data_IF_568074151473
#
_entry.id   IF_568074151473
#
_cell.length_a   1.000
_cell.length_b   1.000
_cell.length_c   1.000
_cell.angle_alpha   90.00
_cell.angle_beta   90.00
_cell.angle_gamma   90.00
#
_symmetry.space_group_name_H-M   'P 1'
#
loop_
_entity.id
_entity.type
_entity.pdbx_description
1 polymer ?
#
# COMPACT_ATOMS: atom_id res chain seq x y z
N UNK A 1 -13.88 -13.98 18.57
CA UNK A 1 -12.78 -13.21 18.79
C UNK A 1 -12.05 -13.54 16.98
N UNK A 2 -12.78 -12.51 16.65
CA UNK A 2 -12.30 -12.13 15.41
C UNK A 2 -10.70 -11.78 15.50
N UNK A 3 -9.83 -13.09 14.75
CA UNK A 3 -8.25 -12.32 14.96
C UNK A 3 -7.67 -11.24 14.28
N UNK A 4 -7.43 -10.34 14.84
CA UNK A 4 -7.08 -9.17 13.81
C UNK A 4 -6.46 -9.34 12.49
N UNK A 5 -6.77 -8.96 11.44
CA UNK A 5 -5.53 -9.31 10.50
C UNK A 5 -4.53 -8.59 10.93
N UNK A 6 -3.03 -8.88 10.81
CA UNK A 6 -1.60 -8.49 10.38
C UNK A 6 -1.80 -7.91 9.04
N UNK A 7 -2.01 -6.68 9.37
CA UNK A 7 -1.50 -5.18 8.34
C UNK A 7 -0.24 -4.80 7.71
N UNK A 8 0.02 -5.18 6.46
CA UNK A 8 2.01 -4.31 6.43
C UNK A 8 1.69 -2.67 6.37
N UNK A 9 2.95 -2.78 6.47
CA UNK A 9 3.30 -1.23 7.03
C UNK A 9 4.13 -0.98 5.46
N UNK A 10 2.90 -0.45 4.90
CA UNK A 10 3.72 -0.07 3.76
C UNK A 10 3.33 1.57 3.15
N UNK A 11 4.74 2.16 3.80
CA UNK A 11 4.72 4.02 3.39
C UNK A 11 4.73 4.14 2.03
N UNK A 12 5.95 3.54 1.60
CA UNK A 12 6.73 3.49 0.21
C UNK A 12 6.35 2.43 -0.60
N UNK A 13 6.20 2.11 -1.96
CA UNK A 13 6.00 1.05 -2.51
C UNK A 13 6.54 1.63 -3.92
N UNK A 14 7.93 1.37 -3.86
CA UNK A 14 8.55 1.71 -4.83
C UNK A 14 9.06 0.76 -6.60
N UNK A 15 8.04 0.92 -7.48
CA UNK A 15 8.44 0.29 -8.68
C UNK A 15 9.47 0.52 -9.28
N UNK A 16 9.28 -1.35 -9.78
CA UNK A 16 11.32 -1.52 -10.73
C UNK A 16 10.39 -2.31 -11.57
N UNK A 17 10.86 -2.18 -13.21
CA UNK A 17 10.90 -2.51 -13.68
C UNK A 17 11.60 -3.93 -13.83
N UNK A 18 11.44 -5.30 -14.15
CA UNK A 18 11.94 -6.18 -13.56
C UNK A 18 12.76 -6.74 -14.58
N UNK A 19 12.76 -6.16 -15.69
CA UNK A 19 14.07 -6.48 -17.11
C UNK A 19 15.07 -5.42 -16.84
N UNK A 20 15.05 -4.69 -16.13
CA UNK A 20 16.68 -3.63 -15.94
C UNK A 20 17.09 -3.59 -14.59
N UNK A 21 18.14 -4.50 -14.96
CA UNK A 21 19.44 -5.16 -13.94
C UNK A 21 19.19 -4.13 -13.23
N UNK A 22 19.98 -2.90 -13.82
CA UNK A 22 20.58 -1.80 -12.90
C UNK A 22 19.54 -0.99 -11.46
N UNK A 23 18.34 -1.35 -12.13
CA UNK A 23 17.54 -0.52 -11.06
C UNK A 23 16.75 -1.71 -10.15
N UNK A 24 16.97 -3.32 -10.59
CA UNK A 24 16.51 -4.34 -9.46
C UNK A 24 18.05 -4.24 -8.58
N UNK A 25 19.19 -4.36 -9.18
CA UNK A 25 20.48 -4.30 -8.41
C UNK A 25 20.70 -3.64 -7.16
N UNK A 26 20.08 -2.61 -7.44
CA UNK A 26 20.03 -1.36 -6.56
C UNK A 26 18.77 -1.42 -5.69
N UNK A 27 18.01 -1.65 -5.95
CA UNK A 27 16.58 -1.49 -5.31
C UNK A 27 16.71 -1.56 -4.14
N UNK A 28 17.12 -2.52 -3.41
CA UNK A 28 17.21 -2.94 -1.98
C UNK A 28 18.18 -1.75 -0.94
N UNK A 29 18.10 -0.79 -1.79
CA UNK A 29 19.41 0.13 -0.83
C UNK A 29 18.68 1.31 -1.22
N UNK A 30 17.20 1.43 -1.74
CA UNK A 30 16.88 2.84 -2.06
C UNK A 30 15.70 3.25 -0.39
N UNK A 31 15.70 2.29 0.76
CA UNK A 31 14.92 2.37 1.76
C UNK A 31 13.43 2.09 1.88
N UNK A 32 13.05 1.68 0.44
CA UNK A 32 11.17 1.35 0.33
C UNK A 32 11.09 0.54 1.46
N UNK A 33 9.79 0.53 1.75
CA UNK A 33 9.34 -0.62 2.76
C UNK A 33 8.29 -1.93 1.70
N UNK A 34 8.42 -1.18 0.08
CA UNK A 34 8.14 -2.53 -0.48
C UNK A 34 8.71 -1.75 -1.90
N UNK A 35 9.05 -3.11 -2.80
CA UNK A 35 9.14 -3.17 -3.89
C UNK A 35 8.14 -4.03 -4.86
N UNK A 36 7.81 -2.83 -5.81
CA UNK A 36 7.10 -3.61 -6.97
C UNK A 36 7.43 -3.89 -8.50
N UNK A 37 8.35 -5.18 -8.39
CA UNK A 37 9.00 -5.61 -9.30
C UNK A 37 7.58 -5.88 -10.54
N UNK A 38 7.70 -4.85 -11.36
CA UNK A 38 7.09 -4.34 -12.18
C UNK A 38 6.69 -5.63 -13.82
N UNK A 39 5.68 -6.55 -14.06
CA UNK A 39 5.50 -7.09 -15.32
C UNK A 39 4.15 -6.39 -16.01
N UNK A 40 3.76 -4.99 -15.59
CA UNK A 40 2.47 -4.47 -16.63
C UNK A 40 3.35 -3.19 -17.32
N UNK A 41 2.70 -2.42 -16.78
CA UNK A 41 2.84 -0.57 -18.04
C UNK A 41 4.71 -0.67 -18.20
N UNK A 42 5.49 -0.86 -17.80
CA UNK A 42 7.33 -0.49 -17.68
C UNK A 42 7.36 -1.55 -18.69
N UNK A 43 6.85 -2.49 -18.96
CA UNK A 43 7.75 -3.71 -19.99
C UNK A 43 6.99 -3.61 -21.24
N UNK A 44 7.36 -3.61 -22.31
CA UNK A 44 7.49 -3.55 -23.69
C UNK A 44 6.13 -4.84 -23.93
N UNK A 45 5.47 -5.05 -24.54
CA UNK A 45 4.77 -6.09 -24.93
C UNK A 45 5.64 -7.47 -25.54
N UNK A 46 6.81 -6.98 -26.45
CA UNK A 46 7.89 -8.23 -26.82
C UNK A 46 8.76 -8.38 -25.83
N UNK A 47 8.48 -8.14 -24.21
CA UNK A 47 9.37 -8.04 -23.30
C UNK A 47 9.11 -9.09 -22.63
N UNK A 48 7.42 -9.17 -22.38
CA UNK A 48 6.65 -9.77 -21.76
C UNK A 48 7.29 -11.30 -21.32
N UNK A 49 7.49 -12.08 -22.09
CA UNK A 49 7.52 -13.57 -21.71
C UNK A 49 8.78 -13.38 -21.29
N UNK A 50 10.20 -12.40 -21.30
CA UNK A 50 11.23 -12.48 -20.92
C UNK A 50 11.12 -11.87 -19.27
N UNK A 51 10.46 -10.95 -19.28
CA UNK A 51 10.24 -10.19 -18.02
C UNK A 51 10.06 -11.63 -16.83
N UNK A 52 9.22 -12.19 -17.20
CA UNK A 52 8.23 -13.34 -16.17
C UNK A 52 9.49 -14.33 -16.02
N UNK A 53 10.26 -14.55 -16.58
CA UNK A 53 11.61 -15.58 -15.88
C UNK A 53 12.44 -14.99 -15.14
N UNK A 54 12.75 -13.68 -15.18
CA UNK A 54 13.23 -12.94 -14.24
C UNK A 54 12.72 -12.90 -13.01
N UNK A 55 11.29 -12.78 -12.59
CA UNK A 55 10.94 -12.48 -11.39
C UNK A 55 11.24 -12.95 -10.14
N UNK A 56 11.73 -14.25 -10.10
CA UNK A 56 12.45 -14.98 -8.85
C UNK A 56 13.36 -14.95 -8.50
N UNK A 57 14.56 -14.61 -9.14
CA UNK A 57 16.03 -14.24 -9.04
C UNK A 57 15.85 -12.73 -8.61
N UNK A 58 14.92 -11.41 -9.43
CA UNK A 58 14.99 -9.96 -9.02
C UNK A 58 14.10 -10.38 -7.50
N UNK A 59 13.14 -11.04 -7.29
CA UNK A 59 12.75 -11.07 -6.06
C UNK A 59 13.64 -11.43 -4.74
N UNK A 60 14.58 -12.61 -4.86
CA UNK A 60 15.76 -12.91 -3.92
C UNK A 60 16.79 -11.15 -3.84
N UNK A 61 16.66 -10.80 -4.62
CA UNK A 61 17.55 -9.23 -4.65
C UNK A 61 17.13 -8.30 -4.11
N UNK A 62 16.01 -8.17 -4.55
CA UNK A 62 15.62 -6.74 -3.67
C UNK A 62 15.09 -7.64 -2.06
N UNK A 63 14.65 -8.30 -2.16
CA UNK A 63 14.42 -8.78 -0.53
C UNK A 63 15.93 -8.61 1.26
N UNK A 64 17.03 -8.60 0.33
CA UNK A 64 17.85 -8.28 0.93
C UNK A 64 17.51 -7.23 1.75
N UNK A 65 17.54 -6.12 1.34
CA UNK A 65 16.97 -4.81 2.09
C UNK A 65 15.87 -4.58 3.10
N UNK A 66 15.58 -5.95 3.09
CA UNK A 66 14.36 -5.88 4.65
C UNK A 66 12.97 -5.20 3.62
N UNK A 67 12.93 -5.23 2.47
CA UNK A 67 11.79 -4.84 1.77
C UNK A 67 11.03 -5.47 1.37
N UNK A 68 9.28 -5.50 1.80
CA UNK A 68 8.88 -6.92 1.14
C UNK A 68 8.54 -6.11 -0.31
N UNK A 69 8.56 -7.61 -1.10
CA UNK A 69 8.74 -7.70 -2.65
C UNK A 69 6.97 -8.18 -3.18
N UNK A 70 7.06 -7.06 -3.81
CA UNK A 70 5.27 -7.35 -4.64
C UNK A 70 5.41 -7.48 -6.01
N UNK A 71 4.74 -8.21 -6.79
CA UNK A 71 4.86 -8.29 -8.05
C UNK A 71 3.42 -7.37 -8.53
N UNK A 72 3.33 -6.94 -9.64
CA UNK A 72 2.24 -5.87 -10.48
C UNK A 72 1.88 -7.12 -11.58
N UNK A 73 1.19 -7.30 -11.91
CA UNK A 73 1.02 -8.44 -12.63
C UNK A 73 -0.07 -7.11 -14.13
N UNK A 74 -0.21 -8.89 -15.05
CA UNK A 74 -0.72 -7.75 -16.06
C UNK A 74 -2.78 -8.26 -15.78
N UNK A 75 -3.70 -7.33 -16.62
CA UNK A 75 -4.73 -7.37 -16.26
C UNK A 75 -5.55 -8.34 -17.57
N UNK A 76 -5.06 -8.38 -18.85
CA UNK A 76 -5.29 -9.40 -19.32
C UNK A 76 -5.10 -11.01 -19.07
N UNK A 77 -6.61 -11.48 -19.06
CA UNK A 77 -6.68 -12.84 -18.11
C UNK A 77 -5.58 -14.04 -18.48
N UNK A 78 -5.16 -14.02 -19.92
CA UNK A 78 -4.17 -14.78 -20.20
C UNK A 78 -2.42 -14.57 -19.98
N UNK A 79 -2.78 -13.03 -19.77
CA UNK A 79 -1.31 -12.35 -19.48
C UNK A 79 -1.38 -12.53 -18.04
N UNK A 80 -2.39 -12.32 -17.00
CA UNK A 80 -2.12 -12.12 -15.78
C UNK A 80 -1.73 -13.65 -14.86
N UNK A 81 -2.88 -14.91 -15.72
CA UNK A 81 -2.22 -16.59 -15.29
C UNK A 81 -0.63 -16.57 -15.56
N UNK A 82 -0.05 -16.28 -16.52
CA UNK A 82 1.36 -16.54 -16.59
C UNK A 82 2.07 -15.59 -15.78
N UNK A 83 1.55 -14.31 -15.23
CA UNK A 83 2.33 -13.51 -14.66
C UNK A 83 2.46 -14.21 -12.74
N UNK A 84 1.23 -14.69 -12.84
CA UNK A 84 0.82 -15.26 -11.22
C UNK A 84 1.74 -16.74 -11.06
N UNK A 85 2.17 -17.39 -12.12
CA UNK A 85 2.62 -18.70 -12.34
C UNK A 85 4.11 -18.43 -12.35
N UNK A 86 4.65 -17.43 -12.77
CA UNK A 86 5.89 -16.76 -12.45
C UNK A 86 6.16 -15.77 -11.18
N UNK A 87 5.11 -15.14 -10.77
CA UNK A 87 5.69 -14.50 -9.50
C UNK A 87 5.37 -15.44 -8.05
N UNK A 88 4.72 -16.53 -7.82
CA UNK A 88 3.96 -17.03 -6.55
C UNK A 88 5.53 -17.69 -6.20
N UNK A 89 6.30 -17.53 -5.09
CA UNK A 89 7.33 -18.19 -4.67
C UNK A 89 7.25 -17.42 -3.29
N UNK A 90 7.87 -17.92 -1.89
CA UNK A 90 8.42 -17.99 -0.72
C UNK A 90 9.04 -16.28 -0.89
N UNK A 91 10.04 -15.76 -1.99
CA UNK A 91 10.28 -14.35 -1.58
C UNK A 91 9.40 -13.09 -2.26
N UNK A 92 8.37 -13.33 -2.72
CA UNK A 92 6.92 -12.45 -3.31
C UNK A 92 6.11 -12.22 -1.91
N UNK A 93 5.99 -11.43 -1.17
CA UNK A 93 4.83 -11.03 -0.14
C UNK A 93 3.52 -10.81 -0.72
N UNK A 94 3.63 -9.81 -1.97
CA UNK A 94 2.07 -10.02 -2.42
C UNK A 94 2.25 -9.97 -3.99
N UNK A 95 0.64 -9.67 -4.62
CA UNK A 95 0.62 -9.24 -5.94
C UNK A 95 -0.30 -7.93 -5.90
N UNK A 96 0.13 -7.03 -7.06
CA UNK A 96 -0.90 -5.88 -7.57
C UNK A 96 -1.46 -6.59 -8.24
N UNK A 97 -2.67 -6.17 -8.03
CA UNK A 97 -3.76 -6.68 -8.91
C UNK A 97 -4.35 -5.11 -9.54
N UNK A 98 -3.69 -4.82 -10.54
CA UNK A 98 -4.11 -3.53 -11.07
C UNK A 98 -4.92 -4.06 -12.47
N UNK A 99 -5.57 -2.92 -12.33
CA UNK A 99 -7.47 -2.88 -13.21
C UNK A 99 -8.52 -3.99 -12.68
N UNK A 100 -8.48 -3.58 -11.06
CA UNK A 100 -9.48 -4.50 -10.60
C UNK A 100 -10.31 -4.46 -11.11
N UNK A 101 -11.39 -5.38 -11.30
CA UNK A 101 -12.79 -5.09 -12.00
C UNK A 101 -14.17 -5.05 -11.53
N UNK A 102 -13.79 -6.44 -10.61
CA UNK A 102 -14.89 -6.87 -9.25
C UNK A 102 -14.40 -7.61 -8.47
N UNK A 103 -15.23 -8.08 -7.75
CA UNK A 103 -15.12 -9.00 -6.65
C UNK A 103 -14.58 -10.65 -7.01
N UNK A 104 -15.19 -10.80 -8.25
CA UNK A 104 -14.84 -12.38 -8.81
C UNK A 104 -13.66 -12.30 -9.80
N UNK A 105 -13.24 -11.28 -10.06
CA UNK A 105 -12.08 -11.08 -10.63
C UNK A 105 -10.69 -11.37 -9.49
N UNK A 106 -11.33 -10.75 -8.51
CA UNK A 106 -10.33 -11.34 -7.28
C UNK A 106 -10.13 -12.61 -6.72
N UNK A 107 -11.45 -13.43 -6.60
CA UNK A 107 -11.26 -14.88 -6.07
C UNK A 107 -11.22 -15.99 -7.22
N UNK A 108 -11.80 -15.45 -8.80
CA UNK A 108 -10.08 -16.01 -9.57
C UNK A 108 -9.02 -16.29 -9.46
N UNK A 109 -8.19 -14.79 -9.28
CA UNK A 109 -6.65 -14.91 -9.00
C UNK A 109 -6.66 -15.45 -7.65
N UNK A 110 -7.21 -15.36 -6.39
CA UNK A 110 -7.04 -16.47 -4.98
C UNK A 110 -7.52 -17.72 -5.54
N UNK A 111 -8.16 -18.48 -5.90
CA UNK A 111 -7.81 -20.05 -6.52
C UNK A 111 -6.69 -20.12 -7.30
N UNK A 112 -6.57 -19.76 -8.00
CA UNK A 112 -4.74 -19.94 -9.07
C UNK A 112 -3.91 -19.80 -7.67
N UNK A 113 -3.86 -18.60 -6.97
CA UNK A 113 -2.77 -18.15 -6.24
C UNK A 113 -2.39 -19.41 -4.95
N UNK A 114 -3.43 -20.09 -4.40
CA UNK A 114 -3.82 -21.02 -3.57
C UNK A 114 -3.47 -22.13 -4.12
N UNK A 115 -3.97 -22.30 -5.56
CA UNK A 115 -3.42 -23.93 -6.08
C UNK A 115 -1.73 -23.68 -6.05
N UNK A 116 -1.42 -22.94 -6.17
CA UNK A 116 0.14 -22.55 -7.24
C UNK A 116 0.75 -22.38 -5.46
N UNK A 117 0.61 -21.70 -4.56
CA UNK A 117 1.11 -22.02 -3.12
C UNK A 117 1.48 -23.53 -2.71
N UNK A 118 0.22 -24.29 -2.86
CA UNK A 118 0.10 -25.82 -2.81
C UNK A 118 1.27 -26.70 -3.58
N UNK A 119 0.84 -26.34 -4.83
CA UNK A 119 2.26 -26.99 -5.31
C UNK A 119 3.33 -26.33 -5.12
N UNK A 120 3.48 -25.57 -4.23
CA UNK A 120 5.11 -24.92 -4.39
C UNK A 120 5.65 -25.60 -2.75
N UNK A 121 4.17 -26.20 -1.60
CA UNK A 121 4.45 -26.42 -0.72
C UNK A 121 4.73 -25.24 0.45
N UNK A 122 4.34 -24.04 -0.35
CA UNK A 122 4.15 -22.99 0.67
C UNK A 122 3.08 -22.92 1.21
N UNK A 123 2.99 -21.64 2.46
CA UNK A 123 1.91 -21.72 3.40
C UNK A 123 0.52 -21.25 2.79
N UNK A 124 -0.51 -21.59 2.51
CA UNK A 124 -2.11 -21.34 2.03
C UNK A 124 -2.24 -19.82 2.96
N UNK A 125 -2.10 -18.86 1.92
CA UNK A 125 -2.42 -17.26 2.15
C UNK A 125 -1.35 -16.49 2.30
N UNK A 126 -0.35 -17.18 2.22
CA UNK A 126 1.25 -16.47 2.28
C UNK A 126 1.39 -15.12 1.33
N UNK A 127 0.82 -14.91 0.23
CA UNK A 127 1.00 -14.20 -0.94
C UNK A 127 -0.77 -13.62 -0.80
N UNK A 128 -0.19 -11.88 -0.08
CA UNK A 128 -1.37 -11.03 -0.16
C UNK A 128 -1.79 -10.13 -1.23
N UNK A 129 -2.81 -9.71 -1.58
CA UNK A 129 -2.74 -8.50 -2.47
C UNK A 129 -3.17 -7.11 -2.09
N UNK A 130 -2.96 -6.49 -3.10
CA UNK A 130 -2.63 -4.88 -3.27
C UNK A 130 -3.93 -4.77 -4.58
N UNK A 131 -5.29 -4.34 -4.13
CA UNK A 131 -5.66 -4.42 -5.54
C UNK A 131 -5.65 -2.47 -5.95
N UNK A 132 -6.35 -2.29 -7.02
CA UNK A 132 -6.12 -0.63 -8.01
C UNK A 132 -7.41 -0.88 -8.53
N UNK A 133 -8.37 -0.01 -8.50
CA UNK A 133 -9.40 0.72 -8.74
C UNK A 133 -8.94 1.45 -9.88
N UNK A 134 -8.81 1.19 -11.27
CA UNK A 134 -8.60 2.13 -12.43
C UNK A 134 -9.38 2.32 -13.28
N UNK A 135 -10.76 2.19 -13.39
CA UNK A 135 -11.83 2.55 -14.21
C UNK A 135 -13.56 2.93 -13.29
N UNK A 136 -13.94 3.99 -14.24
CA UNK A 136 -15.03 4.40 -13.66
C UNK A 136 -16.13 3.57 -12.86
N UNK A 137 -16.22 2.39 -13.62
CA UNK A 137 -17.02 1.02 -13.49
C UNK A 137 -16.72 0.24 -12.35
N UNK A 138 -15.31 -0.13 -12.03
CA UNK A 138 -14.73 -0.40 -11.04
C UNK A 138 -14.53 0.27 -9.93
N UNK A 139 -14.70 1.46 -9.62
CA UNK A 139 -15.28 2.89 -9.03
C UNK A 139 -16.59 2.33 -7.97
N UNK A 140 -17.79 2.35 -8.94
CA UNK A 140 -18.60 1.73 -8.18
C UNK A 140 -18.72 0.58 -7.53
N UNK A 141 -17.89 -0.51 -7.98
CA UNK A 141 -17.81 -1.46 -7.34
C UNK A 141 -16.45 -1.71 -6.19
N UNK A 142 -16.01 -0.58 -5.81
CA UNK A 142 -14.52 -0.44 -5.13
C UNK A 142 -14.82 -0.97 -3.57
N UNK A 143 -16.21 -0.79 -2.83
CA UNK A 143 -16.04 -0.58 -1.61
C UNK A 143 -16.88 -2.55 -1.51
N UNK A 144 -17.15 -3.22 -2.53
CA UNK A 144 -17.27 -4.23 -2.91
C UNK A 144 -15.91 -5.18 -3.17
N UNK A 145 -15.21 -4.67 -3.86
CA UNK A 145 -13.83 -5.41 -4.39
C UNK A 145 -13.13 -5.04 -3.48
N UNK A 146 -12.70 -4.19 -2.44
CA UNK A 146 -11.93 -3.95 -1.18
C UNK A 146 -12.16 -5.21 0.00
N UNK A 147 -13.85 -5.25 -0.15
CA UNK A 147 -13.80 -6.22 0.86
C UNK A 147 -13.90 -7.94 0.20
N UNK A 148 -13.82 -8.61 -0.52
CA UNK A 148 -14.14 -9.83 -1.61
C UNK A 148 -12.89 -11.08 -1.01
N UNK A 149 -12.23 -10.85 -0.53
CA UNK A 149 -11.14 -11.55 -0.10
C UNK A 149 -10.11 -10.76 0.82
N UNK A 150 -10.28 -12.07 1.90
CA UNK A 150 -9.25 -12.10 3.22
C UNK A 150 -7.81 -12.19 1.99
N UNK A 151 -7.25 -12.32 1.62
CA UNK A 151 -5.73 -11.89 1.19
C UNK A 151 -5.59 -10.05 0.16
N UNK A 152 -6.61 -9.24 0.58
CA UNK A 152 -6.31 -8.19 0.52
C UNK A 152 -5.51 -7.44 1.95
N UNK A 153 -5.12 -6.91 1.32
CA UNK A 153 -4.63 -6.48 2.56
C UNK A 153 -4.15 -4.63 2.54
N UNK A 154 -4.44 -4.24 1.34
CA UNK A 154 -3.94 -3.08 1.15
C UNK A 154 -5.27 -2.50 -0.30
N UNK A 155 -5.41 -1.21 -0.65
CA UNK A 155 -6.20 -0.96 -2.01
C UNK A 155 -6.08 0.62 -2.35
N UNK A 156 -6.33 0.60 -3.20
CA UNK A 156 -6.23 2.19 -3.69
C UNK A 156 -7.20 2.61 -4.91
N UNK A 157 -7.08 3.69 -6.05
CA UNK A 157 -7.74 4.16 -6.90
C UNK A 157 -6.10 4.58 -7.61
N UNK A 158 -6.20 3.87 -8.79
CA UNK A 158 -5.20 4.63 -9.79
C UNK A 158 -5.22 5.72 -10.18
N UNK A 159 -4.19 6.74 -10.07
CA UNK A 159 -4.59 8.23 -10.83
C UNK A 159 -4.73 8.31 -12.43
N UNK A 160 -3.82 7.71 -12.64
CA UNK A 160 -3.31 8.17 -14.79
C UNK A 160 -4.46 7.46 -15.27
N UNK A 161 -4.72 5.95 -14.89
CA UNK A 161 -5.67 5.10 -15.44
C UNK A 161 -7.00 5.93 -15.66
N UNK A 162 -7.56 5.83 -14.20
CA UNK A 162 -8.60 6.42 -13.72
C UNK A 162 -9.29 7.87 -14.55
N UNK A 163 -8.11 8.81 -14.65
CA UNK A 163 -8.12 9.63 -14.85
C UNK A 163 -8.48 10.14 -16.77
N UNK A 164 -7.75 8.94 -17.24
CA UNK A 164 -7.85 8.94 -18.56
C UNK A 164 -8.92 8.20 -19.25
N UNK A 165 -9.77 7.45 -18.33
CA UNK A 165 -10.76 6.64 -18.61
C UNK A 165 -11.94 7.89 -18.36
N UNK A 166 -12.26 8.52 -17.43
CA UNK A 166 -12.89 9.84 -16.88
C UNK A 166 -12.84 10.73 -18.23
N UNK A 167 -11.96 10.90 -19.03
CA UNK A 167 -11.56 12.06 -19.88
C UNK A 167 -11.17 13.13 -19.11
N UNK A 168 -10.53 12.96 -17.97
CA UNK A 168 -10.09 14.19 -16.82
C UNK A 168 -8.92 14.25 -17.13
N UNK A 169 -8.17 15.63 -16.63
CA UNK A 169 -6.81 15.61 -15.90
C UNK A 169 -6.58 14.53 -14.48
N UNK A 170 -5.35 14.25 -14.38
CA UNK A 170 -4.64 13.37 -13.00
C UNK A 170 -4.61 14.63 -11.82
N UNK A 171 -5.44 15.21 -12.12
CA UNK A 171 -5.86 16.61 -10.89
C UNK A 171 -6.05 16.23 -9.53
N UNK A 172 -5.79 17.25 -8.55
CA UNK A 172 -6.41 16.91 -6.92
C UNK A 172 -7.72 16.83 -6.95
N UNK A 173 -8.20 18.02 -8.28
CA UNK A 173 -9.68 18.25 -7.84
C UNK A 173 -10.74 16.73 -8.37
N UNK A 174 -10.24 16.58 -9.78
CA UNK A 174 -11.12 15.16 -10.51
C UNK A 174 -10.61 14.47 -9.52
N UNK A 175 -9.77 13.83 -8.88
CA UNK A 175 -9.37 12.61 -8.47
C UNK A 175 -10.01 12.63 -6.89
N UNK A 176 -10.38 13.97 -6.29
CA UNK A 176 -10.31 13.65 -4.99
C UNK A 176 -11.77 12.86 -4.35
N UNK A 177 -12.41 13.24 -5.13
CA UNK A 177 -14.25 11.91 -4.42
C UNK A 177 -13.45 10.62 -5.02
N UNK A 178 -12.64 9.77 -6.17
CA UNK A 178 -12.64 8.47 -5.82
C UNK A 178 -11.37 8.30 -4.94
N UNK A 179 -10.49 9.29 -4.28
CA UNK A 179 -9.07 8.84 -3.53
C UNK A 179 -10.38 8.90 -2.15
N UNK A 180 -11.01 9.98 -2.16
CA UNK A 180 -11.72 9.54 -0.40
C UNK A 180 -12.91 8.55 -0.21
N UNK A 181 -13.15 8.16 -1.50
CA UNK A 181 -14.03 7.20 -1.82
C UNK A 181 -13.01 6.12 -1.27
N UNK A 182 -11.53 5.67 -1.95
CA UNK A 182 -10.82 4.50 -1.57
C UNK A 182 -10.11 4.77 -0.47
N UNK A 183 -10.02 5.58 0.34
CA UNK A 183 -9.96 5.61 1.92
C UNK A 183 -10.84 5.31 2.61
N UNK A 184 -12.32 5.71 2.19
CA UNK A 184 -13.32 5.27 3.19
C UNK A 184 -13.47 3.78 2.60
N UNK A 185 -13.57 3.30 1.45
CA UNK A 185 -13.78 1.72 1.10
C UNK A 185 -12.61 0.66 2.10
N UNK A 186 -11.16 1.11 1.56
CA UNK A 186 -10.25 0.52 2.66
C UNK A 186 -10.52 0.19 4.27
N UNK A 187 -11.12 1.55 4.46
CA UNK A 187 -11.32 1.52 5.80
C UNK A 187 -12.59 0.25 6.58
N UNK A 188 -13.76 0.36 5.42
CA UNK A 188 -14.63 -0.44 5.78
C UNK A 188 -14.22 -1.55 5.82
N UNK A 189 -13.34 -1.97 4.50
CA UNK A 189 -12.57 -3.86 4.34
C UNK A 189 -11.41 -3.91 5.28
N UNK A 190 -11.18 -3.04 6.18
CA UNK A 190 -9.92 -3.13 7.39
C UNK A 190 -8.74 -3.42 6.58
N UNK A 191 -8.31 -2.77 6.17
CA UNK A 191 -7.16 -2.80 4.92
C UNK A 191 -6.65 -1.44 4.87
N UNK A 192 -4.76 -1.77 3.94
CA UNK A 192 -4.28 -0.48 4.46
C UNK A 192 -4.26 0.52 3.27
N UNK A 193 -5.64 1.72 2.96
CA UNK A 193 -5.68 2.79 2.05
C UNK A 193 -4.13 3.49 1.60
N UNK A 194 -3.63 2.89 0.33
CA UNK A 194 -2.97 3.77 -0.23
C UNK A 194 -3.31 4.61 -1.21
N UNK A 195 -2.23 5.32 -1.65
CA UNK A 195 -2.68 6.45 -2.63
C UNK A 195 -2.22 7.85 -2.59
N UNK A 196 -2.34 8.82 -3.80
CA UNK A 196 -2.41 10.30 -3.22
C UNK A 196 -3.52 11.03 -3.74
N UNK A 197 -3.63 12.77 -4.22
CA UNK A 197 -4.46 13.14 -4.83
C UNK A 197 -3.81 13.64 -5.48
N UNK A 198 -3.55 13.19 -7.04
CA UNK A 198 -2.90 13.95 -7.73
C UNK A 198 -1.88 12.70 -8.44
N UNK A 199 -1.12 12.93 -9.54
CA UNK A 199 -0.01 12.63 -10.19
C UNK A 199 1.03 12.64 -9.73
N UNK A 200 1.81 11.34 -10.13
CA UNK A 200 3.77 11.26 -9.84
C UNK A 200 4.44 11.37 -10.64
N UNK A 201 3.83 12.06 -12.16
CA UNK A 201 4.33 11.65 -13.10
C UNK A 201 6.02 12.37 -13.21
N UNK A 202 5.38 13.70 -12.60
CA UNK A 202 6.66 14.43 -12.44
C UNK A 202 7.05 14.13 -10.99
N UNK A 203 8.67 13.95 -11.18
CA UNK A 203 9.71 13.33 -10.00
C UNK A 203 10.27 14.56 -10.06
N UNK A 204 10.52 15.55 -11.24
CA UNK A 204 11.90 16.53 -10.57
C UNK A 204 11.16 17.83 -9.91
N UNK A 205 9.94 18.10 -9.29
CA UNK A 205 9.11 18.59 -8.29
C UNK A 205 8.90 17.96 -6.82
N UNK A 206 9.64 18.05 -6.35
CA UNK A 206 10.00 17.07 -5.10
C UNK A 206 9.39 18.00 -3.94
N UNK A 207 9.20 19.43 -4.14
CA UNK A 207 8.23 20.04 -3.05
C UNK A 207 6.96 19.96 -3.09
N UNK A 208 6.51 20.30 -4.32
CA UNK A 208 4.86 19.92 -4.99
C UNK A 208 4.69 18.73 -4.66
N UNK A 209 5.35 17.39 -4.51
CA UNK A 209 5.44 16.35 -4.51
C UNK A 209 4.93 16.12 -2.71
N UNK A 210 6.28 16.47 -1.54
CA UNK A 210 6.15 16.73 -0.62
C UNK A 210 4.42 17.21 0.18
N UNK A 211 4.10 18.27 -0.70
CA UNK A 211 3.03 18.78 -0.11
C UNK A 211 1.67 18.24 -0.57
N UNK A 212 1.73 17.49 -1.55
CA UNK A 212 0.28 16.44 -2.41
C UNK A 212 0.65 15.44 -1.12
N UNK A 213 1.61 14.61 -0.45
CA UNK A 213 2.19 13.63 -0.33
C UNK A 213 1.76 13.99 1.73
N UNK A 214 2.02 15.25 2.20
CA UNK A 214 1.32 15.89 3.22
C UNK A 214 -0.47 15.79 3.21
N UNK A 215 -0.94 16.38 1.92
CA UNK A 215 -2.24 16.53 1.61
C UNK A 215 -2.79 14.69 1.91
N UNK A 216 -2.23 13.51 1.08
CA UNK A 216 -2.35 12.27 1.43
C UNK A 216 -2.49 11.89 2.74
N UNK A 217 -1.85 12.03 3.24
CA UNK A 217 -1.74 11.56 5.01
C UNK A 217 -3.01 12.50 5.68
N UNK A 218 -3.19 13.65 5.09
CA UNK A 218 -4.31 14.20 6.26
C UNK A 218 -6.16 13.75 5.13
N UNK A 219 -6.24 13.28 4.30
CA UNK A 219 -7.05 12.73 3.98
C UNK A 219 -7.44 11.43 4.32
N UNK A 220 -6.21 10.20 5.25
CA UNK A 220 -6.50 9.03 6.05
C UNK A 220 -5.27 8.30 4.92
N UNK A 221 -4.57 8.66 4.05
CA UNK A 221 -3.97 7.60 3.25
C UNK A 221 -2.48 7.36 4.24
N UNK A 222 -1.99 5.42 4.34
CA UNK A 222 -1.07 5.35 4.89
C UNK A 222 0.03 5.46 4.32
N UNK A 223 0.16 5.53 3.28
CA UNK A 223 1.59 5.26 2.07
C UNK A 223 0.80 5.34 0.75
N UNK A 224 2.03 5.20 -0.21
CA UNK A 224 1.97 4.98 -1.57
C UNK A 224 2.65 4.88 -2.24
N UNK A 225 2.65 4.69 -3.65
CA UNK A 225 3.70 4.23 -4.61
C UNK A 225 4.84 5.26 -4.81
N UNK A 226 6.03 5.18 -5.36
CA UNK A 226 6.83 5.69 -6.07
C UNK A 226 7.27 5.73 -6.98
N UNK A 227 7.77 5.96 -8.47
CA UNK A 227 8.78 5.51 -9.26
C UNK A 227 9.78 6.10 -9.40
N UNK A 228 10.14 7.00 -8.57
CA UNK A 228 11.88 7.30 -8.31
C UNK A 228 12.19 7.17 -6.88
N UNK A 229 13.33 6.73 -6.44
CA UNK A 229 14.05 7.06 -5.36
C UNK A 229 13.61 8.03 -5.02
N UNK A 230 13.89 9.12 -5.20
CA UNK A 230 14.17 10.66 -4.12
C UNK A 230 12.51 10.15 -3.58
N UNK A 231 11.63 9.51 -4.18
CA UNK A 231 9.87 9.87 -3.69
C UNK A 231 9.90 8.96 -2.71
N UNK A 232 10.45 8.01 -2.29
CA UNK A 232 10.78 6.94 -1.39
C UNK A 232 11.22 7.69 -0.40
N UNK A 233 11.82 8.25 -0.16
CA UNK A 233 12.45 9.15 1.27
C UNK A 233 11.04 9.98 1.70
N UNK A 234 10.49 10.97 1.19
CA UNK A 234 9.27 11.90 1.44
C UNK A 234 8.43 11.20 1.61
N UNK A 235 8.11 10.01 1.02
CA UNK A 235 6.57 8.90 1.51
C UNK A 235 7.10 8.88 3.08
N UNK A 236 8.34 8.03 3.63
CA UNK A 236 8.62 7.15 4.17
C UNK A 236 8.80 8.38 5.75
N UNK A 237 8.94 9.82 5.35
CA UNK A 237 9.26 10.68 6.42
C UNK A 237 7.78 11.26 6.24
N UNK A 238 6.81 11.42 5.42
CA UNK A 238 5.54 12.53 5.44
C UNK A 238 4.52 11.28 6.15
N UNK A 239 4.68 9.54 6.14
CA UNK A 239 3.73 8.51 6.65
C UNK A 239 4.12 7.99 8.21
N UNK A 240 5.26 8.73 8.87
CA UNK A 240 5.69 8.36 9.97
C UNK A 240 5.01 9.74 10.65
N UNK A 241 4.65 9.64 11.84
CA UNK A 241 4.20 10.29 13.08
C UNK A 241 5.46 10.75 13.18
N UNK A 242 5.44 12.12 13.80
CA UNK A 242 6.53 13.12 14.22
C UNK A 242 6.49 12.64 15.71
N UNK A 243 7.96 12.73 16.27
CA UNK A 243 7.67 12.45 18.25
C UNK A 243 6.76 13.03 18.60
N UNK A 244 6.86 15.00 18.01
CA UNK A 244 5.65 15.75 18.40
C UNK A 244 4.46 14.93 18.84
N UNK A 245 3.71 14.18 17.98
CA UNK A 245 2.59 13.94 17.18
C UNK A 245 1.80 12.74 18.37
N UNK A 246 3.54 11.92 18.51
CA UNK A 246 3.25 10.87 19.43
C UNK A 246 3.39 11.15 21.14
N UNK A 247 3.95 12.21 21.32
CA UNK A 247 3.82 13.17 22.77
C UNK A 247 2.45 13.21 23.18
N UNK A 248 2.23 14.23 22.16
CA UNK A 248 0.95 15.23 22.30
C UNK A 248 -0.53 13.46 22.26
N UNK A 249 0.02 12.34 21.73
CA UNK A 249 -1.10 11.53 21.65
C UNK A 249 -1.07 10.88 22.90
N UNK A 250 0.15 10.99 23.55
CA UNK A 250 0.05 9.81 24.56
C UNK A 250 -0.23 10.87 25.67
N UNK A 251 -0.11 12.36 25.97
CA UNK A 251 -0.24 13.02 26.84
C UNK A 251 -2.31 13.28 26.78
N UNK A 252 -2.50 13.42 25.48
CA UNK A 252 -4.12 13.19 25.16
C UNK A 252 -4.94 11.52 26.29
N UNK A 253 -4.03 10.70 25.41
CA UNK A 253 -4.83 9.14 26.29
C UNK A 253 -4.89 9.27 27.59
N UNK A 254 -3.58 9.59 28.18
CA UNK A 254 -3.16 9.40 29.83
C UNK A 254 -4.27 10.62 30.48
N UNK A 255 -4.51 11.70 30.17
CA UNK A 255 -5.23 12.61 30.61
C UNK A 255 -7.13 12.61 30.26
N UNK A 256 -7.11 11.69 29.72
CA UNK A 256 -8.37 10.91 29.07
C UNK A 256 -8.72 10.05 30.17
N UNK A 257 -8.03 8.90 30.17
CA UNK A 257 -7.96 8.00 30.73
C UNK A 257 -8.50 7.76 32.46
N UNK A 258 -7.32 9.14 32.70
CA UNK A 258 -7.36 9.30 34.48
C UNK A 258 -8.94 10.07 34.39
N UNK A 259 -9.28 10.88 33.34
CA UNK A 259 -11.16 11.55 33.80
C UNK A 259 -12.11 10.49 34.04
N UNK A 260 -11.62 9.56 32.70
CA UNK A 260 -12.79 8.67 32.56
C UNK A 260 -12.69 7.37 33.94
N UNK A 261 -11.66 7.49 34.60
CA UNK A 261 -11.50 6.53 35.74
C UNK A 261 -12.41 7.32 37.47
N UNK A 262 -12.30 8.52 36.67
CA UNK A 262 -13.40 9.63 37.66
C UNK A 262 -14.86 9.51 37.32
N UNK A 263 -15.58 9.10 36.03
CA UNK A 263 -16.68 8.95 35.52
C UNK A 263 -16.91 10.12 34.64
N UNK A 264 -15.79 10.67 34.03
CA UNK A 264 -15.76 11.69 33.03
C UNK A 264 -16.00 11.15 31.50
N UNK A 265 -16.90 12.01 30.68
CA UNK A 265 -16.45 10.95 29.51
C UNK A 265 -15.95 12.13 28.10
N UNK A 266 -15.78 13.03 28.78
CA UNK A 266 -14.41 13.67 27.99
C UNK A 266 -13.95 15.04 28.90
N UNK A 267 -12.90 15.74 28.43
CA UNK A 267 -12.37 16.79 28.88
C UNK A 267 -11.97 17.74 27.91
N UNK A 268 -11.25 19.08 28.60
CA UNK A 268 -10.88 19.90 28.07
C UNK A 268 -9.12 19.41 28.58
N UNK A 269 -8.26 19.63 26.97
CA UNK A 269 -6.95 19.70 27.60
C UNK A 269 -6.09 21.03 26.41
N UNK A 270 -5.47 21.91 27.11
CA UNK A 270 -4.96 22.25 26.03
C UNK A 270 -5.62 23.39 25.02
N UNK A 271 -7.21 23.74 25.78
CA UNK A 271 -8.16 23.88 24.76
C UNK A 271 -9.01 23.31 23.96
N UNK A 272 -8.77 22.02 23.82
CA UNK A 272 -8.75 20.89 23.26
C UNK A 272 -9.72 20.42 23.98
N UNK A 273 -10.97 19.73 23.16
CA UNK A 273 -12.50 18.55 23.77
C UNK A 273 -10.95 17.33 23.31
N UNK A 274 -11.18 16.40 24.10
CA UNK A 274 -10.80 15.34 24.04
C UNK A 274 -12.17 14.19 24.29
N UNK A 275 -12.52 13.37 23.88
CA UNK A 275 -13.39 12.67 24.13
C UNK A 275 -12.88 11.11 23.58
N UNK A 276 -13.99 9.90 23.24
CA UNK A 276 -13.52 8.68 22.81
C UNK A 276 -13.05 8.80 21.31
N UNK A 277 -13.74 9.55 20.78
CA UNK A 277 -13.23 9.69 18.82
C UNK A 277 -11.83 10.06 19.14
N UNK A 278 -11.28 11.34 19.82
CA UNK A 278 -10.23 12.11 19.65
C UNK A 278 -8.87 10.95 20.41
N UNK A 279 -9.38 10.27 21.44
CA UNK A 279 -8.79 9.39 22.07
C UNK A 279 -8.71 7.74 21.37
N UNK A 280 -9.27 7.43 20.78
CA UNK A 280 -9.22 6.44 19.49
C UNK A 280 -8.43 7.13 18.01
N UNK A 281 -8.49 7.92 17.73
CA UNK A 281 -7.53 8.98 16.77
C UNK A 281 -5.95 9.01 16.81
N UNK A 282 -5.75 9.63 18.64
CA UNK A 282 -4.22 9.28 19.20
C UNK A 282 -3.63 7.71 19.13
N UNK A 283 -4.94 6.91 19.65
CA UNK A 283 -4.27 5.44 19.81
C UNK A 283 -3.77 4.77 18.28
N UNK A 284 -4.62 5.57 17.40
CA UNK A 284 -4.14 4.99 15.92
C UNK A 284 -2.85 5.57 15.07
N UNK A 285 -2.49 7.26 15.84
CA UNK A 285 -0.85 7.46 15.83
C UNK A 285 -0.12 6.79 16.95
N UNK A 286 0.13 5.89 18.08
CA UNK A 286 0.87 5.26 18.57
C UNK A 286 0.97 4.06 17.95
N UNK A 287 -0.14 3.17 17.71
CA UNK A 287 -0.10 1.71 16.53
C UNK A 287 0.70 2.37 15.72
N UNK A 288 0.43 3.19 14.96
CA UNK A 288 1.14 3.27 13.84
C UNK A 288 2.77 3.40 13.91
N UNK A 289 2.90 4.72 14.40
CA UNK A 289 4.24 4.45 15.24
C UNK A 289 4.94 3.59 15.65
N UNK A 290 4.56 2.63 16.80
CA UNK A 290 5.35 1.22 17.01
C UNK A 290 5.30 0.16 15.82
N UNK A 291 3.96 0.46 14.95
CA UNK A 291 4.50 -0.55 13.65
C UNK A 291 5.45 -0.29 13.09
N UNK A 292 5.63 1.02 12.44
CA UNK A 292 6.80 1.57 12.20
C UNK A 292 8.16 1.06 12.89
N UNK A 293 8.32 1.38 13.86
CA UNK A 293 9.63 1.04 14.29
C UNK A 293 9.76 -0.32 14.35
N UNK A 294 8.75 -1.67 14.43
CA UNK A 294 9.03 -2.62 14.54
C UNK A 294 9.64 -3.34 12.91
N UNK A 295 8.48 -2.47 12.21
CA UNK A 295 9.04 -2.55 10.51
C UNK A 295 10.69 -2.38 10.03
N UNK A 296 10.80 -1.35 10.93
CA UNK A 296 12.74 -0.96 10.58
C UNK A 296 13.55 -1.66 11.22
N UNK A 297 12.92 -2.17 12.69
CA UNK A 297 14.06 -2.94 13.14
C UNK A 297 14.21 -4.09 12.43
N UNK A 298 12.86 -4.91 11.86
CA UNK A 298 13.10 -6.61 11.19
C UNK A 298 13.78 -6.44 10.05
N UNK A 299 13.71 -5.16 9.17
CA UNK A 299 14.57 -4.73 7.93
C UNK A 299 16.11 -4.43 8.08
N UNK A 300 16.29 -4.03 9.44
CA UNK A 300 17.76 -3.92 10.06
C UNK A 300 18.52 -5.04 9.73
N UNK A 301 17.41 -5.98 10.66
CA UNK A 301 18.53 -7.49 10.60
C UNK A 301 18.20 -8.14 9.38
N UNK A 302 17.49 -8.03 8.37
CA UNK A 302 17.23 -8.81 7.71
C UNK A 302 18.96 -8.16 6.49
N UNK A 303 19.36 -6.79 6.76
CA UNK A 303 20.70 -6.08 5.43
C UNK A 303 21.41 -6.35 6.14
N UNK A 304 21.86 -6.49 7.68
CA UNK A 304 22.81 -7.02 8.72
C UNK A 304 22.91 -8.39 8.47
#
# INVERSE_FOLDING_TARGET
>A
MTTQKELPVWRSLMFVPVNVDRFVDKAHTRGADGIILDLEDSIAPSEKDTARTLVKAAAAKVKRGGADVLVRINRPWRMAMRDIEASICPDVNALVISKTESPDHVHMIAEVVEDLEAEQGMEIGHTKFLVNVESPEAFLRMADIMKSHERIVAGGAASEDLSAEMGAEASADALYVPKIFAVLSARAAGIVPLGYPGSIADFSDLDGYRDMIVRSRKLGFEGASAIHPNQVKILNEVHRPSDEAVAQARKMIDAYDEAHAKGLGAISLDGIMVDIPVVNRMRTVIRRHEAIAAREAKAKKIAG
#
